data_IF_324673786961
#
_entry.id   IF_324673786961
#
_cell.length_a   1.000
_cell.length_b   1.000
_cell.length_c   1.000
_cell.angle_alpha   90.00
_cell.angle_beta   90.00
_cell.angle_gamma   90.00
#
_symmetry.space_group_name_H-M   'P 1'
#
loop_
_entity.id
_entity.type
_entity.pdbx_description
1 polymer ?
#
# COMPACT_ATOMS: atom_id res chain seq x y z
N UNK A 1 10.19 5.43 43.28
CA UNK A 1 9.22 4.76 43.33
C UNK A 1 9.36 4.01 41.97
N UNK A 2 9.68 2.68 41.54
CA UNK A 2 10.40 2.57 40.16
C UNK A 2 8.61 2.37 39.62
N UNK A 3 8.31 3.48 38.65
CA UNK A 3 6.53 3.30 37.85
C UNK A 3 6.93 1.66 36.82
N UNK A 4 6.99 0.88 37.63
CA UNK A 4 6.88 -0.20 36.55
C UNK A 4 5.34 -0.15 35.14
N UNK A 5 5.49 -0.58 33.81
CA UNK A 5 4.49 -0.57 33.19
C UNK A 5 3.40 -1.82 33.19
N UNK A 6 2.16 -1.62 33.13
CA UNK A 6 1.24 -2.59 33.23
C UNK A 6 1.74 -3.72 32.21
N UNK A 7 2.54 -4.33 32.05
CA UNK A 7 2.64 -4.93 30.71
C UNK A 7 2.77 -6.88 31.00
N UNK A 8 1.80 -7.83 30.71
CA UNK A 8 2.00 -9.03 31.02
C UNK A 8 2.72 -9.89 30.00
N UNK A 9 3.78 -10.86 30.33
CA UNK A 9 4.30 -11.88 29.05
C UNK A 9 3.50 -13.28 29.38
N UNK A 10 3.23 -13.82 28.18
CA UNK A 10 2.91 -15.15 27.95
C UNK A 10 3.66 -15.81 27.17
N UNK A 11 4.14 -16.98 28.44
CA UNK A 11 5.35 -17.57 27.42
C UNK A 11 4.91 -18.57 26.63
N UNK A 12 4.02 -19.00 26.52
CA UNK A 12 3.39 -19.71 25.56
C UNK A 12 3.17 -19.59 24.24
N UNK A 13 3.00 -18.51 24.18
CA UNK A 13 2.27 -17.35 23.05
C UNK A 13 3.79 -16.67 22.79
N UNK A 14 4.27 -16.47 23.67
CA UNK A 14 5.81 -15.83 23.19
C UNK A 14 5.51 -14.15 23.27
N UNK A 15 4.38 -13.66 23.55
CA UNK A 15 3.85 -12.28 23.03
C UNK A 15 3.68 -11.62 24.69
N UNK A 16 3.43 -10.53 24.42
CA UNK A 16 3.38 -9.47 25.51
C UNK A 16 1.79 -8.93 25.53
N UNK A 17 1.23 -8.59 26.21
CA UNK A 17 -0.37 -7.98 26.22
C UNK A 17 -0.24 -6.71 27.30
N UNK A 18 -1.11 -5.79 27.53
CA UNK A 18 -1.49 -5.09 28.52
C UNK A 18 -2.04 -5.50 29.83
N UNK A 19 -1.79 -5.46 31.22
CA UNK A 19 -2.46 -6.05 32.47
C UNK A 19 -4.22 -6.01 32.10
N UNK A 20 -4.69 -7.05 32.18
CA UNK A 20 -6.47 -7.23 32.20
C UNK A 20 -7.26 -6.14 33.15
N UNK A 21 -6.24 -5.59 34.11
CA UNK A 21 -6.61 -4.67 35.09
C UNK A 21 -6.97 -2.86 34.51
N UNK A 22 -5.88 -2.82 33.92
CA UNK A 22 -5.93 -1.64 32.79
C UNK A 22 -6.92 -1.19 31.71
N UNK A 23 -7.75 0.21 31.57
CA UNK A 23 -8.16 0.42 30.66
C UNK A 23 -7.11 1.20 29.42
N UNK A 24 -7.64 0.26 28.52
CA UNK A 24 -6.95 0.43 26.92
C UNK A 24 -7.01 2.14 26.48
N UNK A 25 -8.32 2.82 27.08
CA UNK A 25 -7.97 3.71 26.69
C UNK A 25 -6.83 5.25 27.43
N UNK A 26 -6.17 4.75 27.88
CA UNK A 26 -5.50 5.25 28.97
C UNK A 26 -4.23 4.74 28.59
N UNK A 27 -4.06 3.82 27.97
CA UNK A 27 -2.48 3.36 27.59
C UNK A 27 -2.46 2.70 26.41
N UNK A 28 -3.16 3.83 25.48
CA UNK A 28 -3.42 3.42 23.49
C UNK A 28 -2.05 3.47 23.02
N UNK A 29 -0.95 4.45 23.54
CA UNK A 29 0.03 4.51 22.74
C UNK A 29 0.77 3.20 22.90
N UNK A 30 1.10 3.20 24.88
CA UNK A 30 2.20 1.38 25.02
C UNK A 30 1.19 0.42 24.47
N UNK A 31 0.00 0.30 24.48
CA UNK A 31 -0.63 -0.51 22.97
C UNK A 31 -0.19 -1.12 21.95
N UNK A 32 0.01 0.18 21.50
CA UNK A 32 0.76 0.36 19.91
C UNK A 32 2.10 -0.39 20.37
N UNK A 33 2.81 0.36 20.89
CA UNK A 33 4.06 -0.07 21.11
C UNK A 33 4.64 -1.87 21.37
N UNK A 34 3.57 -2.60 22.06
CA UNK A 34 3.34 -3.66 22.36
C UNK A 34 2.50 -4.43 20.88
N UNK A 35 2.29 -3.85 20.43
CA UNK A 35 1.53 -4.88 19.39
C UNK A 35 2.81 -4.64 18.35
N UNK A 36 3.54 -3.27 18.17
CA UNK A 36 4.30 -3.45 17.28
C UNK A 36 5.90 -3.93 17.34
N UNK A 37 6.20 -4.37 19.58
CA UNK A 37 6.97 -5.40 19.51
C UNK A 37 6.69 -6.74 19.52
N UNK A 38 5.36 -7.00 19.69
CA UNK A 38 5.18 -8.82 19.40
C UNK A 38 5.29 -8.56 17.89
N UNK A 39 4.91 -7.77 16.92
CA UNK A 39 5.56 -8.54 15.59
C UNK A 39 6.90 -8.34 15.30
N UNK A 40 7.88 -7.52 15.66
CA UNK A 40 9.13 -7.97 16.11
C UNK A 40 9.73 -8.80 16.51
N UNK A 41 8.99 -9.48 17.63
CA UNK A 41 9.70 -11.10 18.55
C UNK A 41 8.85 -11.68 17.18
N UNK A 42 7.97 -11.90 16.88
CA UNK A 42 7.22 -13.28 15.77
C UNK A 42 8.50 -13.48 14.64
N UNK A 43 8.82 -11.46 13.76
CA UNK A 43 9.63 -11.61 12.66
C UNK A 43 11.04 -12.26 13.45
N UNK A 44 11.74 -12.28 14.22
CA UNK A 44 12.96 -12.70 14.95
C UNK A 44 13.12 -14.34 15.08
N UNK A 45 11.95 -14.69 15.86
CA UNK A 45 12.02 -15.82 15.87
C UNK A 45 11.65 -16.85 14.73
N UNK A 46 11.10 -16.20 13.47
CA UNK A 46 10.90 -16.60 12.37
C UNK A 46 12.22 -16.80 11.05
N UNK A 47 12.95 -15.72 11.59
CA UNK A 47 14.18 -15.60 10.64
C UNK A 47 15.14 -16.54 11.41
N UNK A 48 15.20 -17.21 12.21
CA UNK A 48 15.98 -18.19 13.15
C UNK A 48 17.35 -17.43 13.04
N UNK A 49 17.35 -16.24 13.48
CA UNK A 49 18.75 -15.39 13.69
C UNK A 49 18.77 -14.94 15.28
N UNK A 50 19.86 -15.13 15.45
CA UNK A 50 20.16 -15.04 16.92
C UNK A 50 20.30 -12.89 17.03
N UNK A 51 20.60 -12.73 16.37
CA UNK A 51 20.70 -10.89 16.27
C UNK A 51 20.48 -11.12 14.57
N UNK A 52 19.52 -10.24 14.03
CA UNK A 52 18.65 -9.97 12.50
C UNK A 52 20.67 -9.45 11.76
N UNK A 53 20.73 -10.09 10.75
CA UNK A 53 21.87 -9.48 10.04
C UNK A 53 21.52 -8.16 9.50
N UNK A 54 22.46 -6.95 9.00
CA UNK A 54 22.25 -5.88 8.23
C UNK A 54 21.12 -5.68 6.95
N UNK A 55 20.80 -5.12 6.35
CA UNK A 55 19.83 -5.26 5.38
C UNK A 55 20.99 -4.74 4.33
N UNK A 56 21.25 -5.93 3.59
CA UNK A 56 21.79 -5.89 2.41
C UNK A 56 21.07 -6.05 1.17
N UNK A 57 20.82 -6.12 -0.12
CA UNK A 57 21.28 -6.49 -1.57
C UNK A 57 20.32 -7.97 -1.81
N UNK A 58 21.61 -8.89 -0.39
CA UNK A 58 21.61 -10.32 -0.68
C UNK A 58 20.35 -10.54 0.49
N UNK A 59 20.91 -9.70 1.10
CA UNK A 59 20.05 -10.62 2.28
C UNK A 59 18.73 -10.08 2.80
N UNK A 60 17.79 -11.02 2.26
CA UNK A 60 16.04 -10.69 2.55
C UNK A 60 15.70 -12.64 2.09
N UNK A 61 14.30 -12.50 2.44
CA UNK A 61 14.04 -13.50 2.44
C UNK A 61 13.53 -14.18 0.92
N UNK A 62 14.32 -15.14 0.39
CA UNK A 62 14.40 -15.28 -1.17
C UNK A 62 13.56 -16.40 -1.42
N UNK A 63 12.48 -17.23 -0.76
CA UNK A 63 11.47 -18.16 -0.57
C UNK A 63 10.28 -17.01 -0.81
N UNK A 64 10.16 -15.81 0.02
CA UNK A 64 9.32 -15.23 -0.15
C UNK A 64 9.26 -14.23 -1.17
N UNK A 65 10.33 -14.07 -1.45
CA UNK A 65 10.54 -12.87 -2.79
C UNK A 65 9.97 -13.55 -4.13
N UNK A 66 10.15 -15.48 -4.10
CA UNK A 66 9.72 -16.15 -4.86
C UNK A 66 8.32 -15.94 -4.83
N UNK A 67 7.69 -16.63 -3.86
CA UNK A 67 6.34 -16.67 -3.90
C UNK A 67 5.41 -14.80 -4.34
N UNK A 68 6.01 -14.28 -4.01
CA UNK A 68 5.73 -12.61 -4.71
C UNK A 68 5.81 -12.68 -5.78
N UNK A 69 6.58 -12.96 -6.75
CA UNK A 69 6.55 -12.62 -7.98
C UNK A 69 5.99 -13.73 -8.73
N UNK A 70 5.92 -14.67 -8.13
CA UNK A 70 4.70 -16.08 -8.44
C UNK A 70 3.35 -15.49 -8.42
N UNK A 71 3.03 -14.91 -7.71
CA UNK A 71 1.54 -14.48 -7.22
C UNK A 71 1.38 -13.76 -7.84
N UNK A 72 2.67 -12.35 -8.38
CA UNK A 72 2.24 -11.26 -9.44
C UNK A 72 2.27 -11.89 -10.67
N UNK A 73 3.36 -12.61 -11.21
CA UNK A 73 3.24 -13.27 -13.15
C UNK A 73 1.65 -13.57 -12.88
N UNK A 74 1.11 -14.80 -11.60
CA UNK A 74 -0.29 -15.16 -11.88
C UNK A 74 -1.16 -13.77 -12.19
N UNK A 75 -1.56 -13.31 -11.24
CA UNK A 75 -2.18 -11.72 -11.19
C UNK A 75 -2.14 -10.87 -12.79
N UNK A 76 -0.84 -10.95 -13.42
CA UNK A 76 -1.04 -10.38 -14.71
C UNK A 76 -1.34 -11.27 -16.09
N UNK A 77 -1.15 -12.23 -15.47
CA UNK A 77 -2.29 -13.71 -16.57
C UNK A 77 -3.27 -13.46 -16.39
N UNK A 78 -3.96 -13.51 -14.91
CA UNK A 78 -5.52 -13.00 -14.74
C UNK A 78 -6.27 -11.65 -15.48
N UNK A 79 -5.01 -10.83 -15.50
CA UNK A 79 -5.25 -9.12 -16.08
C UNK A 79 -5.87 -9.37 -17.83
N UNK A 80 -4.70 -10.04 -18.83
CA UNK A 80 -4.55 -10.16 -20.05
C UNK A 80 -5.58 -10.92 -20.41
N UNK A 81 -5.97 -12.01 -19.61
CA UNK A 81 -6.91 -12.98 -19.88
C UNK A 81 -8.78 -12.23 -19.49
N UNK A 82 -8.36 -10.75 -18.77
CA UNK A 82 -9.80 -9.86 -18.46
C UNK A 82 -10.42 -10.61 -17.37
N UNK A 83 -10.03 -11.56 -16.72
CA UNK A 83 -10.36 -11.95 -15.59
C UNK A 83 -9.99 -11.22 -14.16
N UNK A 84 -10.47 -9.99 -14.18
CA UNK A 84 -10.15 -8.77 -13.08
C UNK A 84 -10.17 -8.80 -11.83
N UNK A 85 -11.47 -9.52 -11.22
CA UNK A 85 -12.17 -9.90 -9.82
C UNK A 85 -11.11 -11.40 -9.68
N UNK A 86 -10.43 -12.10 -10.28
CA UNK A 86 -9.39 -12.92 -9.51
C UNK A 86 -8.28 -12.40 -9.82
N UNK A 87 -7.52 -11.32 -10.77
CA UNK A 87 -5.83 -10.55 -10.65
C UNK A 87 -5.92 -9.91 -9.36
N UNK A 88 -7.47 -9.20 -8.95
CA UNK A 88 -7.27 -8.33 -7.55
C UNK A 88 -7.16 -8.95 -6.39
N UNK A 89 -7.81 -10.48 -6.37
CA UNK A 89 -7.66 -11.43 -5.37
C UNK A 89 -6.36 -11.67 -5.10
N UNK A 90 -5.65 -11.75 -6.55
CA UNK A 90 -4.49 -12.53 -6.37
C UNK A 90 -3.61 -11.14 -6.21
N UNK A 91 -3.44 -10.16 -7.27
CA UNK A 91 -3.16 -9.11 -5.99
C UNK A 91 -2.86 -8.46 -4.47
N UNK A 92 -4.17 -9.04 -4.38
CA UNK A 92 -4.21 -8.46 -2.44
C UNK A 92 -3.72 -9.76 -1.93
N UNK A 93 -2.70 -11.45 -2.46
CA UNK A 93 -2.49 -12.20 -1.42
C UNK A 93 -1.07 -11.60 -1.82
N UNK A 94 0.02 -10.77 -3.20
CA UNK A 94 0.69 -10.94 -3.16
C UNK A 94 1.28 -9.60 -2.25
N UNK A 95 0.13 -8.75 -1.79
CA UNK A 95 0.58 -7.56 -1.04
C UNK A 95 0.62 -8.11 0.00
N UNK A 96 -0.39 -8.93 0.55
CA UNK A 96 0.03 -9.88 1.90
C UNK A 96 1.05 -10.46 2.03
N UNK A 97 2.04 -11.06 1.09
CA UNK A 97 2.91 -11.69 1.31
C UNK A 97 4.44 -10.30 1.45
N UNK A 98 4.04 -9.35 0.53
CA UNK A 98 5.11 -8.23 0.55
C UNK A 98 5.26 -7.34 2.11
N UNK A 99 4.34 -7.31 2.20
CA UNK A 99 3.94 -6.68 3.74
C UNK A 99 4.55 -7.52 5.05
N UNK A 100 4.45 -8.61 4.95
CA UNK A 100 4.74 -9.65 5.22
C UNK A 100 6.15 -10.13 5.37
N UNK A 101 7.11 -9.10 4.98
CA UNK A 101 8.76 -9.21 5.03
C UNK A 101 8.83 -8.85 6.52
N UNK A 102 9.79 -9.44 7.14
CA UNK A 102 10.58 -9.18 8.19
C UNK A 102 10.98 -7.50 8.80
N UNK A 103 10.98 -6.71 9.65
CA UNK A 103 10.99 -5.13 9.48
C UNK A 103 12.27 -5.10 9.33
N UNK A 104 13.35 -5.95 9.48
CA UNK A 104 14.83 -5.61 9.85
C UNK A 104 15.41 -6.06 7.88
N UNK A 105 14.70 -6.02 6.84
CA UNK A 105 14.68 -6.25 5.78
C UNK A 105 14.94 -5.10 5.14
N UNK A 106 15.51 -4.93 3.77
CA UNK A 106 15.38 -3.54 3.05
C UNK A 106 13.95 -3.66 3.11
N UNK A 107 13.87 -1.96 2.96
CA UNK A 107 12.75 -0.98 3.02
C UNK A 107 12.55 -1.09 1.60
N UNK A 108 13.39 -0.38 0.93
CA UNK A 108 13.46 -0.47 -0.42
C UNK A 108 12.96 -1.44 -0.94
N UNK A 109 13.43 -2.56 -1.06
CA UNK A 109 13.34 -3.52 -1.65
C UNK A 109 11.65 -4.17 -1.03
N UNK A 110 11.14 -3.94 0.29
CA UNK A 110 9.88 -4.55 0.24
C UNK A 110 8.87 -3.50 -0.09
N UNK A 111 9.34 -2.10 -0.32
CA UNK A 111 8.70 -1.06 -0.85
C UNK A 111 8.02 -1.41 -2.90
N UNK A 112 9.12 -1.72 -3.50
CA UNK A 112 8.88 -2.04 -4.98
C UNK A 112 8.45 -2.95 -5.18
N UNK A 113 8.03 -3.79 -4.32
CA UNK A 113 7.33 -5.20 -4.09
C UNK A 113 6.08 -4.56 -3.90
N UNK A 114 5.26 -4.03 -2.63
CA UNK A 114 4.09 -3.67 -2.28
C UNK A 114 3.89 -2.47 -3.76
N UNK A 115 4.32 -1.92 -4.33
CA UNK A 115 4.39 -0.48 -4.99
C UNK A 115 3.50 -1.19 -6.64
N UNK A 116 4.18 -2.09 -6.88
CA UNK A 116 3.73 -2.90 -8.13
C UNK A 116 2.85 -3.97 -7.95
N UNK A 117 2.67 -4.46 -6.69
CA UNK A 117 1.31 -5.24 -6.56
C UNK A 117 -0.32 -4.20 -5.98
N UNK A 118 0.59 -3.22 -5.18
CA UNK A 118 -0.72 -2.28 -5.08
C UNK A 118 -1.34 -1.09 -7.15
N UNK A 119 -0.28 -0.93 -7.71
CA UNK A 119 -0.52 -0.43 -8.93
C UNK A 119 -1.66 -2.03 -9.96
N UNK A 120 -0.92 -2.72 -9.70
CA UNK A 120 -1.64 -3.88 -10.30
C UNK A 120 -3.18 -4.23 -10.12
N UNK A 121 -3.25 -4.36 -8.14
CA UNK A 121 -5.17 -4.06 -8.16
C UNK A 121 -5.70 -2.69 -7.90
N UNK A 122 -5.31 -1.68 -7.82
CA UNK A 122 -5.80 -0.85 -8.88
C UNK A 122 -6.16 -0.79 -9.88
N UNK A 123 -5.64 -1.14 -11.01
CA UNK A 123 -5.62 -1.17 -12.55
C UNK A 123 -6.69 -2.29 -12.64
N UNK A 124 -6.50 -3.24 -11.54
CA UNK A 124 -7.58 -4.60 -11.43
C UNK A 124 -9.00 -4.39 -11.01
N UNK A 125 -9.10 -3.03 -10.03
CA UNK A 125 -10.48 -2.47 -9.51
C UNK A 125 -10.82 -1.61 -10.39
N UNK A 126 -10.27 -0.73 -11.44
CA UNK A 126 -11.16 0.49 -12.19
C UNK A 126 -11.32 -0.62 -13.02
N UNK A 127 -10.67 -1.63 -13.92
CA UNK A 127 -11.31 -2.35 -14.82
C UNK A 127 -12.41 -2.95 -14.38
N UNK A 128 -12.98 -3.21 -13.29
CA UNK A 128 -14.42 -3.73 -12.79
C UNK A 128 -15.22 -2.50 -12.37
N UNK A 129 -14.93 -1.30 -12.27
CA UNK A 129 -15.22 0.09 -11.92
C UNK A 129 -15.61 0.50 -10.06
N UNK A 130 -14.65 -0.94 -9.66
CA UNK A 130 -14.88 -0.25 -7.85
C UNK A 130 -13.66 1.12 -8.40
N UNK A 131 -14.23 1.88 -8.49
CA UNK A 131 -13.36 2.72 -8.26
C UNK A 131 -12.61 3.94 -7.02
N UNK A 132 -13.57 3.51 -5.94
CA UNK A 132 -13.45 4.29 -4.85
C UNK A 132 -12.08 3.03 -4.01
N UNK A 133 -12.25 1.46 -4.53
CA UNK A 133 -10.83 0.72 -3.60
C UNK A 133 -10.10 1.41 -4.96
N UNK A 134 -9.68 1.30 -6.09
CA UNK A 134 -8.80 1.80 -6.83
C UNK A 134 -8.19 3.13 -6.46
N UNK A 135 -9.01 3.67 -5.95
CA UNK A 135 -8.51 5.07 -5.63
C UNK A 135 -8.11 5.12 -4.09
N UNK A 136 -8.22 4.39 -2.93
CA UNK A 136 -7.42 4.38 -2.29
C UNK A 136 -6.29 3.93 -1.89
N UNK A 137 -5.80 2.24 -3.00
CA UNK A 137 -4.73 1.90 -3.45
C UNK A 137 -4.26 3.28 -4.28
N UNK A 138 -4.67 4.33 -5.14
CA UNK A 138 -3.73 4.86 -6.05
C UNK A 138 -3.33 6.11 -5.14
N UNK A 139 -4.29 6.13 -4.06
CA UNK A 139 -3.59 7.55 -2.64
C UNK A 139 -2.77 7.42 -2.35
N UNK A 140 -2.83 5.79 -1.65
CA UNK A 140 -1.31 5.14 -0.98
C UNK A 140 -0.31 5.17 -2.28
N UNK A 141 -0.47 5.20 -3.22
CA UNK A 141 0.90 5.26 -4.17
C UNK A 141 1.53 6.42 -4.17
N UNK A 142 0.13 7.13 -4.26
CA UNK A 142 0.97 8.66 -4.10
C UNK A 142 1.53 9.17 -3.20
N UNK A 143 0.95 9.04 -2.37
CA UNK A 143 1.74 8.80 -0.48
C UNK A 143 3.38 8.48 -0.51
N UNK A 144 3.59 7.15 -1.02
CA UNK A 144 4.48 6.43 -1.32
C UNK A 144 5.97 7.09 -1.91
N UNK A 145 5.26 7.06 -3.21
CA UNK A 145 6.09 7.74 -4.60
C UNK A 145 5.03 9.04 -5.33
N UNK A 146 5.16 9.90 -5.22
CA UNK A 146 4.58 11.17 -5.01
C UNK A 146 5.33 11.62 -6.57
N UNK A 147 6.46 11.14 -6.74
CA UNK A 147 7.03 11.49 -7.81
C UNK A 147 6.32 10.78 -9.00
N UNK A 148 5.79 9.95 -9.28
CA UNK A 148 5.70 8.80 -10.03
C UNK A 148 4.64 9.54 -11.10
N UNK A 149 4.54 9.89 -12.19
CA UNK A 149 3.69 10.54 -12.65
C UNK A 149 1.83 9.66 -13.15
N UNK A 150 2.19 8.73 -13.19
CA UNK A 150 1.00 7.54 -13.49
C UNK A 150 0.62 6.98 -12.41
N UNK A 151 1.15 7.62 -10.78
CA UNK A 151 0.32 7.15 -9.70
C UNK A 151 -0.77 7.85 -9.61
N UNK A 152 -0.39 9.65 -10.05
CA UNK A 152 -1.51 10.67 -9.82
C UNK A 152 -2.33 10.45 -11.27
N UNK A 153 -2.02 9.94 -12.15
CA UNK A 153 -2.89 9.68 -13.72
C UNK A 153 -4.41 8.52 -12.78
N UNK A 154 -3.88 8.15 -12.56
CA UNK A 154 -4.93 6.74 -11.81
C UNK A 154 -5.73 7.35 -10.70
N UNK A 155 -5.32 8.44 -9.80
CA UNK A 155 -5.95 8.64 -9.03
C UNK A 155 -6.94 10.06 -9.30
N UNK A 156 -6.47 10.63 -10.16
CA UNK A 156 -7.16 11.85 -11.08
C UNK A 156 -7.88 10.85 -12.03
N UNK A 157 -8.04 9.91 -13.01
CA UNK A 157 -8.99 8.68 -13.32
C UNK A 157 -10.33 8.36 -12.66
N UNK A 158 -9.84 7.99 -11.05
CA UNK A 158 -10.79 7.58 -10.15
C UNK A 158 -11.95 8.57 -9.57
N UNK A 159 -10.75 9.92 -9.21
CA UNK A 159 -11.49 10.71 -8.95
C UNK A 159 -12.77 11.47 -9.91
N UNK A 160 -12.52 11.48 -11.23
CA UNK A 160 -13.43 11.50 -12.47
C UNK A 160 -14.47 10.80 -12.23
N UNK A 161 -14.36 9.36 -12.21
CA UNK A 161 -15.42 8.37 -12.15
C UNK A 161 -16.17 8.43 -11.05
N UNK A 162 -15.54 9.32 -9.79
CA UNK A 162 -16.78 9.44 -8.26
C UNK A 162 -16.72 10.94 -8.51
N UNK A 163 -17.15 11.37 -9.43
CA UNK A 163 -17.69 12.83 -9.75
C UNK A 163 -16.62 13.69 -9.03
N UNK A 164 -15.53 13.84 -8.89
CA UNK A 164 -14.73 14.83 -7.51
C UNK A 164 -13.84 15.67 -8.31
N UNK A 165 -14.47 16.46 -9.61
CA UNK A 165 -13.88 17.02 -10.89
C UNK A 165 -12.54 17.74 -10.51
N UNK A 166 -12.83 18.52 -9.09
CA UNK A 166 -11.96 19.69 -8.70
C UNK A 166 -10.71 18.93 -8.05
N UNK A 167 -10.62 17.74 -7.58
CA UNK A 167 -9.29 16.81 -6.69
C UNK A 167 -8.72 16.14 -8.22
N UNK A 168 -9.53 15.53 -9.12
CA UNK A 168 -9.53 15.24 -10.33
C UNK A 168 -8.36 15.96 -10.62
N UNK A 169 -8.90 17.09 -11.29
CA UNK A 169 -7.75 18.27 -11.89
C UNK A 169 -6.71 18.63 -10.77
N UNK A 170 -6.65 18.80 -9.16
CA UNK A 170 -5.53 18.64 -8.54
C UNK A 170 -4.42 17.75 -8.77
N UNK A 171 -4.94 16.32 -8.97
CA UNK A 171 -4.13 15.62 -8.77
C UNK A 171 -3.48 15.15 -10.97
N UNK A 172 -4.29 15.66 -11.49
CA UNK A 172 -3.69 15.46 -12.77
C UNK A 172 -2.20 16.77 -12.82
N UNK A 173 -2.46 17.91 -12.58
CA UNK A 173 -1.56 19.15 -12.35
C UNK A 173 -0.45 18.51 -11.50
N UNK A 174 -0.83 18.23 -10.71
CA UNK A 174 0.22 17.16 -9.70
C UNK A 174 1.04 16.49 -10.39
N UNK A 175 0.41 15.70 -11.29
CA UNK A 175 1.45 14.46 -12.09
C UNK A 175 1.96 15.28 -13.08
N UNK A 176 2.10 16.28 -13.75
CA UNK A 176 2.61 17.07 -14.69
C UNK A 176 3.40 17.81 -14.12
N UNK A 177 3.47 17.84 -12.63
CA UNK A 177 4.84 18.73 -11.88
C UNK A 177 6.01 17.62 -11.98
N UNK A 178 6.32 16.34 -12.12
CA UNK A 178 6.57 15.26 -12.24
C UNK A 178 7.16 14.76 -13.70
N UNK A 179 6.06 15.10 -14.55
CA UNK A 179 5.91 14.60 -16.18
C UNK A 179 5.33 15.98 -17.16
N UNK A 180 5.95 16.91 -17.53
CA UNK A 180 5.01 17.87 -17.65
C UNK A 180 4.59 17.57 -19.04
N UNK A 181 5.36 16.92 -20.23
CA UNK A 181 5.20 16.18 -20.97
C UNK A 181 4.08 14.69 -21.21
N UNK A 182 4.32 14.37 -20.15
CA UNK A 182 2.80 13.30 -20.24
C UNK A 182 1.88 13.38 -21.03
N UNK A 183 1.50 12.49 -22.19
CA UNK A 183 0.59 13.23 -23.15
C UNK A 183 -0.72 12.61 -22.21
N UNK A 184 -1.10 11.42 -21.99
CA UNK A 184 -2.08 11.23 -21.01
C UNK A 184 -2.60 11.97 -20.05
N UNK A 185 -2.01 12.60 -19.08
CA UNK A 185 -2.22 13.63 -18.40
C UNK A 185 -2.62 14.51 -18.89
N UNK A 186 -1.79 15.78 -19.32
CA UNK A 186 -2.38 16.91 -20.19
C UNK A 186 -4.04 16.50 -20.80
N UNK A 187 -3.81 15.66 -21.70
CA UNK A 187 -5.27 14.78 -22.45
C UNK A 187 -6.52 15.06 -21.19
N UNK A 188 -6.47 14.49 -19.86
CA UNK A 188 -7.18 13.93 -19.04
C UNK A 188 -7.36 15.55 -18.36
N UNK A 189 -6.61 15.87 -18.35
CA UNK A 189 -6.82 17.77 -17.75
C UNK A 189 -7.29 18.61 -18.54
N UNK A 190 -7.13 18.47 -20.13
CA UNK A 190 -8.17 19.14 -20.74
C UNK A 190 -9.48 18.52 -20.54
N UNK A 191 -9.73 17.31 -20.92
CA UNK A 191 -11.46 16.71 -20.43
C UNK A 191 -11.59 17.48 -18.99
N UNK A 192 -11.26 17.17 -18.09
CA UNK A 192 -11.45 17.68 -16.80
C UNK A 192 -11.99 18.86 -16.51
N UNK A 193 -10.83 20.00 -17.50
CA UNK A 193 -11.62 20.98 -17.56
C UNK A 193 -12.79 21.50 -18.28
N UNK A 194 -12.91 20.91 -19.48
CA UNK A 194 -13.95 21.10 -20.02
C UNK A 194 -15.60 20.39 -19.69
N UNK A 195 -15.62 19.41 -18.63
CA UNK A 195 -15.87 18.68 -17.88
C UNK A 195 -16.61 19.87 -16.61
N UNK A 196 -15.52 20.08 -15.90
CA UNK A 196 -15.70 21.38 -15.18
C UNK A 196 -16.46 23.04 -15.58
N UNK A 197 -15.75 23.46 -16.54
CA UNK A 197 -16.68 24.77 -17.19
C UNK A 197 -18.21 24.05 -17.78
N UNK A 198 -18.62 22.80 -18.29
CA UNK A 198 -19.95 22.18 -18.54
C UNK A 198 -20.76 22.43 -17.21
N UNK A 199 -20.33 21.97 -15.76
CA UNK A 199 -20.97 22.11 -14.88
C UNK A 199 -21.02 22.91 -14.20
N UNK A 200 -20.17 24.53 -14.44
CA UNK A 200 -20.42 25.47 -14.01
C UNK A 200 -21.32 25.99 -14.68
N UNK A 201 -21.86 26.03 -16.29
CA UNK A 201 -22.42 26.14 -17.36
C UNK A 201 -21.69 27.45 -18.33
N UNK A 202 -20.06 27.38 -18.46
CA UNK A 202 -19.66 28.13 -19.19
C UNK A 202 -19.47 28.05 -20.62
N UNK A 203 -20.23 27.15 -20.78
CA UNK A 203 -20.16 26.31 -22.13
C UNK A 203 -21.84 25.75 -22.69
#
# INVERSE_FOLDING_TARGET
MTDYLPIVYDTNAKTLSLSEDVKLSDYKDLNLEITQLNTLIKDLINSNYDVPPPPTKESYTKNLSMMIKKMHASAVASMRAKKFSEAAKQFTVALGLSTARFKFESFQGTITEVMINLAGRADANMMMGQWLDAYLDCDLMCTLAANVPENHLRKGICNVKLGNLQEAKSDYERGLCFGADHPRLLGELANVNKLIAEENGEL
#
